data_IF_697869518305
#
_entry.id   IF_697869518305
#
_cell.length_a   1.000
_cell.length_b   1.000
_cell.length_c   1.000
_cell.angle_alpha   90.00
_cell.angle_beta   90.00
_cell.angle_gamma   90.00
#
_symmetry.space_group_name_H-M   'P 1'
#
loop_
_entity.id
_entity.type
_entity.pdbx_description
1 polymer ?
#
# COMPACT_ATOMS: atom_id res chain seq x y z
N UNK A 1 -5.81 5.77 -42.01
CA UNK A 1 -4.76 5.72 -40.57
C UNK A 1 -3.76 6.62 -41.30
N UNK A 2 -3.08 7.93 -40.29
CA UNK A 2 -1.77 8.35 -41.13
C UNK A 2 -0.80 7.77 -41.73
N UNK A 3 -0.46 8.18 -42.64
CA UNK A 3 0.97 7.16 -43.82
C UNK A 3 1.90 6.56 -42.66
N UNK A 4 2.53 7.61 -42.00
CA UNK A 4 3.54 7.29 -41.33
C UNK A 4 3.25 5.67 -40.19
N UNK A 5 2.30 5.72 -39.87
CA UNK A 5 1.56 4.89 -38.63
C UNK A 5 1.87 3.58 -39.50
N UNK A 6 0.81 3.36 -40.96
CA UNK A 6 0.95 2.38 -41.56
C UNK A 6 2.48 1.64 -41.77
N UNK A 7 3.56 2.68 -42.38
CA UNK A 7 4.61 2.51 -42.56
C UNK A 7 5.32 1.92 -41.28
N UNK A 8 5.35 2.35 -40.57
CA UNK A 8 6.17 1.66 -39.43
C UNK A 8 5.29 0.32 -38.68
N UNK A 9 4.23 0.01 -38.87
CA UNK A 9 3.23 -1.05 -38.71
C UNK A 9 3.49 -2.30 -39.79
N UNK A 10 4.05 -1.84 -41.18
CA UNK A 10 4.57 -3.08 -42.34
C UNK A 10 5.77 -3.77 -41.95
N UNK A 11 6.54 -2.29 -40.97
CA UNK A 11 8.17 -3.23 -41.03
C UNK A 11 8.10 -3.79 -39.90
N UNK A 12 6.67 -3.35 -38.54
CA UNK A 12 6.74 -4.27 -37.86
C UNK A 12 6.27 -5.80 -38.22
N UNK A 13 5.56 -6.00 -38.87
CA UNK A 13 5.01 -6.72 -39.30
C UNK A 13 5.80 -7.76 -39.79
N UNK A 14 6.62 -7.36 -40.79
CA UNK A 14 8.13 -8.08 -41.24
C UNK A 14 8.59 -8.66 -40.26
N UNK A 15 8.78 -8.09 -39.58
CA UNK A 15 10.47 -8.21 -38.37
C UNK A 15 9.66 -9.45 -37.33
N UNK A 16 8.67 -9.27 -37.16
CA UNK A 16 7.83 -10.40 -36.12
C UNK A 16 7.43 -11.81 -36.73
N UNK A 17 8.13 -12.70 -35.98
CA UNK A 17 7.25 -14.24 -36.67
C UNK A 17 5.96 -14.50 -35.91
N UNK A 18 4.93 -14.42 -37.24
CA UNK A 18 3.63 -14.98 -36.53
C UNK A 18 2.29 -13.55 -36.67
N UNK A 19 1.11 -13.68 -35.90
CA UNK A 19 0.49 -12.91 -36.31
C UNK A 19 0.19 -11.37 -35.93
N UNK A 20 0.18 -10.30 -36.23
CA UNK A 20 0.63 -9.31 -35.30
C UNK A 20 -0.96 -7.90 -35.85
N UNK A 21 -1.32 -7.86 -34.95
CA UNK A 21 -2.77 -7.02 -34.89
C UNK A 21 -2.60 -5.76 -34.74
N UNK A 22 -3.34 -4.39 -35.11
CA UNK A 22 -3.00 -3.11 -34.34
C UNK A 22 -4.32 -2.69 -34.13
N UNK A 23 -4.67 -2.09 -33.08
CA UNK A 23 -5.78 -1.91 -32.06
C UNK A 23 -5.54 -0.36 -31.79
N UNK A 24 -6.61 0.78 -31.89
CA UNK A 24 -6.51 1.92 -31.26
C UNK A 24 -7.41 1.69 -30.07
N UNK A 25 -6.76 2.57 -28.86
CA UNK A 25 -6.87 2.70 -27.68
C UNK A 25 -6.44 3.57 -27.31
N UNK A 26 -7.68 4.88 -26.85
CA UNK A 26 -7.37 6.35 -26.32
C UNK A 26 -6.36 6.97 -26.72
N UNK A 27 -6.49 7.28 -28.29
CA UNK A 27 -5.60 7.78 -29.68
C UNK A 27 -4.53 7.40 -29.82
N UNK A 28 -3.88 6.41 -28.88
CA UNK A 28 -2.21 5.48 -29.46
C UNK A 28 -2.99 4.07 -29.76
N UNK A 29 -2.02 4.12 -30.88
CA UNK A 29 -2.09 2.81 -31.74
C UNK A 29 -1.23 1.89 -30.99
N UNK A 30 -2.09 0.52 -30.38
CA UNK A 30 -1.22 -0.53 -29.86
C UNK A 30 -1.25 -1.87 -30.61
N UNK A 31 0.32 -1.99 -30.73
CA UNK A 31 0.51 -3.04 -31.37
C UNK A 31 0.79 -4.23 -30.78
N UNK A 32 -0.22 -5.48 -31.01
CA UNK A 32 -0.40 -6.85 -30.02
C UNK A 32 0.17 -8.12 -31.58
N UNK A 33 0.79 -8.85 -30.63
CA UNK A 33 1.03 -10.72 -31.48
C UNK A 33 -0.25 -11.19 -31.11
N UNK A 34 -0.84 -11.94 -32.09
CA UNK A 34 -1.90 -12.67 -31.36
C UNK A 34 -1.26 -14.22 -31.29
N UNK A 35 -1.50 -15.23 -30.70
CA UNK A 35 -1.10 -16.67 -30.88
C UNK A 35 -2.41 -17.01 -29.87
N UNK A 36 -1.79 -18.70 -30.84
CA UNK A 36 -3.10 -19.56 -29.65
C UNK A 36 -2.91 -20.44 -29.49
N UNK A 37 -3.00 -20.83 -27.96
CA UNK A 37 -2.98 -21.98 -26.88
C UNK A 37 -4.13 -23.12 -26.84
N UNK A 38 -4.11 -24.08 -26.81
CA UNK A 38 -5.02 -25.10 -26.07
C UNK A 38 -5.12 -25.05 -25.20
N UNK A 39 -6.72 -24.46 -24.28
CA UNK A 39 -6.81 -24.45 -23.10
C UNK A 39 -7.32 -25.78 -22.24
N UNK A 40 -6.58 -26.77 -21.98
CA UNK A 40 -6.78 -27.96 -21.32
C UNK A 40 -8.25 -28.34 -20.15
N UNK A 41 -8.29 -26.46 -19.67
CA UNK A 41 -9.72 -27.41 -18.72
C UNK A 41 -11.24 -26.73 -19.48
N UNK A 42 -10.60 -25.59 -20.61
CA UNK A 42 -12.32 -25.06 -21.15
C UNK A 42 -11.86 -26.55 -22.42
N UNK A 43 -11.03 -27.73 -23.03
CA UNK A 43 -10.92 -28.26 -23.75
C UNK A 43 -10.89 -27.73 -25.11
N UNK A 44 -10.30 -26.71 -25.53
CA UNK A 44 -10.43 -25.69 -26.53
C UNK A 44 -9.24 -24.66 -27.03
N UNK A 45 -9.35 -24.08 -28.62
CA UNK A 45 -7.96 -23.14 -28.62
C UNK A 45 -8.32 -22.11 -28.42
N UNK A 46 -7.84 -21.66 -27.67
CA UNK A 46 -8.14 -19.96 -27.46
C UNK A 46 -7.05 -18.83 -28.09
N UNK A 47 -7.95 -17.53 -28.57
CA UNK A 47 -6.63 -16.57 -28.94
C UNK A 47 -6.37 -15.94 -27.84
N UNK A 48 -4.77 -16.03 -27.31
CA UNK A 48 -3.93 -15.02 -26.68
C UNK A 48 -3.66 -13.79 -27.61
N UNK A 49 -3.29 -12.72 -26.78
CA UNK A 49 -2.71 -11.72 -27.66
C UNK A 49 -1.98 -11.00 -26.66
N UNK A 50 -0.22 -10.65 -27.16
CA UNK A 50 0.40 -10.09 -26.23
C UNK A 50 0.89 -8.91 -26.62
N UNK A 51 1.25 -7.66 -25.94
CA UNK A 51 1.12 -6.33 -26.14
C UNK A 51 3.23 -5.94 -26.67
N UNK A 52 2.91 -6.00 -27.93
CA UNK A 52 3.75 -5.70 -28.39
C UNK A 52 4.71 -3.80 -27.85
N UNK A 53 3.73 -3.23 -28.12
CA UNK A 53 4.12 -1.49 -27.54
C UNK A 53 3.06 -0.86 -28.50
N UNK A 54 3.77 0.60 -28.34
CA UNK A 54 2.73 1.58 -28.73
C UNK A 54 3.36 2.50 -30.24
N UNK A 55 2.47 2.75 -31.28
CA UNK A 55 2.95 3.47 -31.87
C UNK A 55 2.37 4.88 -31.80
N UNK A 56 3.18 5.93 -31.71
CA UNK A 56 2.83 7.45 -31.15
C UNK A 56 2.26 8.08 -32.50
N UNK A 57 1.34 9.16 -32.57
CA UNK A 57 1.06 9.65 -34.12
C UNK A 57 1.65 9.81 -34.87
N UNK A 58 3.03 10.14 -34.84
CA UNK A 58 4.69 10.36 -35.69
C UNK A 58 4.85 9.51 -35.50
N UNK A 59 4.73 8.43 -36.07
CA UNK A 59 4.96 7.11 -36.82
C UNK A 59 6.22 6.41 -35.61
N UNK A 60 6.30 6.92 -34.40
CA UNK A 60 7.29 6.50 -33.79
C UNK A 60 6.73 5.03 -32.68
N UNK A 61 7.31 3.98 -32.82
CA UNK A 61 7.19 2.76 -32.34
C UNK A 61 8.17 2.53 -30.78
N UNK A 62 7.41 3.22 -29.85
CA UNK A 62 7.98 2.77 -28.36
C UNK A 62 7.73 1.30 -28.14
N UNK A 63 8.26 0.68 -28.62
CA UNK A 63 8.44 -0.56 -27.64
C UNK A 63 7.94 -0.64 -26.51
N UNK A 64 7.20 -1.58 -26.22
CA UNK A 64 6.97 -2.46 -24.55
C UNK A 64 8.43 -2.96 -24.08
N UNK A 65 9.08 -1.92 -22.92
CA UNK A 65 10.13 -2.66 -22.29
C UNK A 65 9.44 -3.69 -21.54
N UNK A 66 9.94 -5.05 -21.60
CA UNK A 66 9.50 -5.97 -20.45
C UNK A 66 10.10 -4.65 -18.88
N UNK A 67 8.95 -4.89 -17.95
CA UNK A 67 9.93 -4.48 -16.94
C UNK A 67 10.84 -5.00 -16.03
N UNK A 68 11.68 -4.79 -16.83
CA UNK A 68 13.45 -5.11 -16.08
C UNK A 68 12.83 -4.34 -14.39
N UNK A 69 11.99 -5.79 -14.22
CA UNK A 69 12.34 -5.68 -12.67
C UNK A 69 13.79 -5.51 -12.22
N UNK A 70 14.18 -4.37 -11.23
CA UNK A 70 14.75 -4.68 -10.84
C UNK A 70 15.34 -5.70 -10.39
N UNK A 71 16.62 -6.27 -10.96
CA UNK A 71 17.20 -7.53 -10.54
C UNK A 71 17.35 -7.93 -9.13
N UNK A 72 16.59 -8.54 -8.54
CA UNK A 72 15.91 -8.48 -6.77
C UNK A 72 16.93 -9.59 -7.07
N UNK A 73 17.85 -8.65 -6.09
CA UNK A 73 19.06 -9.88 -4.89
C UNK A 73 18.27 -10.49 -4.66
N UNK A 74 18.40 -12.21 -4.77
CA UNK A 74 18.22 -12.79 -3.44
C UNK A 74 18.39 -12.55 -1.78
N UNK A 75 19.53 -11.82 -1.81
CA UNK A 75 19.61 -11.02 -0.23
C UNK A 75 18.83 -10.34 -0.23
N UNK A 76 17.89 -11.01 0.78
CA UNK A 76 16.60 -9.87 1.17
C UNK A 76 17.96 -9.33 2.21
N UNK A 77 18.14 -8.19 2.33
CA UNK A 77 18.73 -7.06 3.70
C UNK A 77 17.34 -6.71 4.04
N UNK A 78 17.27 -6.93 5.44
CA UNK A 78 16.69 -6.63 6.68
C UNK A 78 17.08 -5.64 7.13
N UNK A 79 16.21 -4.67 7.73
CA UNK A 79 16.82 -4.06 8.80
C UNK A 79 16.27 -4.13 10.38
N UNK A 80 17.49 -4.60 11.07
CA UNK A 80 17.07 -5.02 12.46
C UNK A 80 17.13 -4.55 13.34
N UNK A 81 18.52 -3.46 13.86
CA UNK A 81 18.48 -2.82 15.28
C UNK A 81 17.30 -1.75 15.53
N UNK A 82 16.77 -0.64 14.34
CA UNK A 82 15.80 -0.03 14.99
C UNK A 82 14.38 -0.79 15.22
N UNK A 83 13.88 -1.63 14.88
CA UNK A 83 12.69 -2.16 14.46
C UNK A 83 12.63 -2.91 15.90
N UNK A 84 13.99 -4.22 15.94
CA UNK A 84 13.96 -4.71 17.44
C UNK A 84 14.30 -3.67 18.21
N UNK A 85 14.59 -3.28 18.52
CA UNK A 85 14.51 -1.65 19.68
C UNK A 85 13.20 -0.86 20.15
N UNK A 86 12.99 -0.49 19.30
CA UNK A 86 11.58 0.19 19.37
C UNK A 86 10.50 -1.11 19.83
N UNK A 87 10.37 -2.31 19.13
CA UNK A 87 9.42 -3.39 19.85
C UNK A 87 9.86 -3.28 21.15
N UNK A 88 11.40 -3.35 21.37
CA UNK A 88 11.62 -4.02 22.80
C UNK A 88 11.65 -3.11 23.98
N UNK A 89 11.20 -1.69 23.72
CA UNK A 89 10.77 -0.98 24.72
C UNK A 89 9.11 -0.50 24.70
N UNK A 90 8.18 -0.97 23.62
CA UNK A 90 7.21 -1.12 23.55
C UNK A 90 6.54 -2.81 24.35
N UNK A 91 7.18 -3.57 24.72
CA UNK A 91 6.92 -4.64 25.12
C UNK A 91 6.07 -4.53 27.04
N UNK A 92 5.86 -3.55 27.47
CA UNK A 92 5.38 -3.79 28.60
C UNK A 92 3.72 -3.22 27.98
N UNK A 93 3.53 -2.54 26.99
CA UNK A 93 2.61 -2.01 25.98
C UNK A 93 2.01 -3.07 26.09
N UNK A 94 2.65 -3.84 25.15
CA UNK A 94 2.34 -4.79 24.39
C UNK A 94 1.75 -6.20 25.54
N UNK A 95 2.25 -6.50 26.18
CA UNK A 95 1.61 -6.91 27.37
C UNK A 95 1.03 -6.58 27.97
N UNK A 96 0.32 -5.02 28.42
CA UNK A 96 -1.03 -4.58 28.55
C UNK A 96 -2.11 -5.03 28.13
N UNK A 97 -1.78 -4.73 26.20
CA UNK A 97 -2.73 -4.68 25.17
C UNK A 97 -3.00 -6.23 25.05
N UNK A 98 -2.61 -7.28 24.85
CA UNK A 98 -2.40 -8.17 24.83
C UNK A 98 -3.70 -9.29 25.81
N UNK A 99 -3.67 -8.44 26.77
CA UNK A 99 -4.77 -8.76 28.09
C UNK A 99 -6.27 -8.08 27.54
N UNK A 100 -6.02 -7.26 26.99
CA UNK A 100 -7.30 -6.04 27.13
C UNK A 100 -7.89 -6.48 25.32
N UNK A 101 -7.04 -6.91 24.57
CA UNK A 101 -7.54 -6.97 22.82
C UNK A 101 -6.42 -7.70 22.34
N UNK A 102 -7.24 -8.79 21.13
CA UNK A 102 -6.90 -10.01 20.23
C UNK A 102 -5.90 -8.70 19.28
N UNK A 103 -5.61 -7.29 19.59
CA UNK A 103 -5.37 -6.65 17.96
C UNK A 103 -3.75 -6.36 18.50
N UNK A 104 -3.31 -6.69 20.17
CA UNK A 104 -2.15 -5.78 20.36
C UNK A 104 -1.04 -5.76 18.99
N UNK A 105 -0.71 -7.26 18.53
CA UNK A 105 0.59 -6.98 17.57
C UNK A 105 0.32 -6.41 16.38
N UNK A 106 -0.60 -5.96 15.92
CA UNK A 106 -0.94 -4.99 14.84
C UNK A 106 -0.60 -3.85 14.97
N UNK A 107 -1.49 -3.68 17.14
CA UNK A 107 -1.48 -2.19 17.15
C UNK A 107 0.64 -1.61 17.47
N UNK A 108 1.35 -2.85 18.71
CA UNK A 108 2.54 -2.66 18.40
C UNK A 108 3.52 -2.79 17.27
N UNK A 109 2.96 -3.40 16.04
CA UNK A 109 3.83 -3.68 15.16
C UNK A 109 3.27 -2.23 14.08
N UNK A 110 2.20 -1.95 14.15
CA UNK A 110 2.08 -0.24 13.80
C UNK A 110 2.82 1.03 14.03
N UNK A 111 2.55 0.87 15.71
CA UNK A 111 3.83 1.97 16.23
C UNK A 111 4.85 1.29 15.95
N UNK A 112 5.42 0.56 15.82
CA UNK A 112 6.92 0.55 15.72
C UNK A 112 7.40 0.99 14.01
N UNK A 113 6.59 0.75 13.05
CA UNK A 113 7.16 1.46 11.55
C UNK A 113 6.72 3.17 11.90
N UNK A 114 5.73 2.96 12.97
CA UNK A 114 5.06 4.63 12.80
C UNK A 114 7.14 5.70 13.44
N UNK A 115 7.53 4.99 14.34
CA UNK A 115 7.90 5.26 15.44
C UNK A 115 9.37 5.45 14.38
N UNK A 116 10.02 4.50 13.72
CA UNK A 116 10.85 4.79 13.12
C UNK A 116 10.72 4.99 11.64
N UNK A 117 9.91 5.04 11.19
CA UNK A 117 9.52 5.41 9.95
C UNK A 117 7.91 6.05 9.54
N UNK A 118 7.75 7.00 9.92
CA UNK A 118 6.07 7.48 9.74
C UNK A 118 5.73 7.19 8.22
N UNK A 119 5.17 6.34 7.58
CA UNK A 119 4.86 5.75 6.61
C UNK A 119 2.96 6.19 6.86
N UNK A 120 2.65 6.62 5.33
CA UNK A 120 0.89 6.14 5.70
C UNK A 120 0.57 5.04 5.45
N UNK A 121 -0.75 4.70 5.86
CA UNK A 121 -1.20 3.12 6.20
C UNK A 121 -0.82 2.24 5.07
N UNK A 122 -1.24 3.13 3.24
CA UNK A 122 -0.88 2.47 2.81
C UNK A 122 0.35 1.86 2.33
N UNK A 123 1.04 1.66 2.92
CA UNK A 123 2.98 1.77 2.64
C UNK A 123 3.01 0.92 3.57
N UNK A 124 2.07 0.37 4.66
CA UNK A 124 2.75 -0.22 6.04
C UNK A 124 3.40 -1.97 6.17
N UNK A 125 2.66 -2.27 4.74
CA UNK A 125 3.10 -3.53 4.69
C UNK A 125 4.39 -3.73 3.95
N UNK A 126 4.62 -3.24 3.15
CA UNK A 126 5.82 -2.81 2.29
C UNK A 126 7.13 -2.78 3.26
N UNK A 127 6.61 -1.82 4.50
CA UNK A 127 7.37 -1.46 4.82
C UNK A 127 7.88 -2.24 6.35
N UNK A 128 7.10 -2.99 6.51
CA UNK A 128 7.39 -4.35 7.50
C UNK A 128 8.42 -5.53 7.12
N UNK A 129 8.04 -6.21 5.64
CA UNK A 129 8.57 -6.34 4.83
C UNK A 129 9.46 -6.21 4.88
N UNK A 130 10.60 -5.51 5.29
CA UNK A 130 12.10 -4.85 5.58
C UNK A 130 12.75 -5.06 6.43
N UNK A 131 11.26 -5.01 7.82
CA UNK A 131 12.25 -4.93 8.76
C UNK A 131 12.34 -6.73 9.59
N UNK A 132 13.77 -6.90 9.84
CA UNK A 132 13.71 -8.65 10.47
C UNK A 132 12.56 -8.97 11.06
N UNK A 133 11.86 -7.83 12.13
CA UNK A 133 10.86 -8.69 12.88
C UNK A 133 9.48 -9.55 12.31
N UNK A 134 9.59 -8.96 10.99
CA UNK A 134 8.51 -9.44 10.17
C UNK A 134 8.85 -11.30 9.56
N UNK A 135 10.22 -11.52 9.75
CA UNK A 135 10.25 -12.87 9.72
C UNK A 135 9.92 -13.81 11.50
N UNK A 136 10.06 -13.06 12.03
CA UNK A 136 9.66 -13.48 13.58
C UNK A 136 7.97 -13.56 13.87
N UNK A 137 7.49 -12.32 13.30
CA UNK A 137 6.22 -12.02 13.83
C UNK A 137 5.16 -12.47 12.44
N UNK A 138 3.71 -13.38 12.85
CA UNK A 138 3.02 -13.33 11.27
C UNK A 138 2.39 -12.51 11.85
N UNK A 139 2.33 -10.66 11.33
CA UNK A 139 1.42 -9.55 11.57
C UNK A 139 0.85 -9.40 9.97
N UNK A 140 -0.70 -9.60 9.78
CA UNK A 140 -1.28 -8.67 8.34
C UNK A 140 -1.44 -7.37 8.72
N UNK A 141 -0.17 -6.37 8.21
CA UNK A 141 -0.50 -5.11 7.85
C UNK A 141 -0.61 -4.64 6.98
N UNK A 142 -2.19 -5.33 6.20
CA UNK A 142 -2.57 -4.97 4.46
C UNK A 142 -3.06 -3.42 5.21
N UNK A 143 -3.47 -2.70 3.84
CA UNK A 143 -4.41 -1.32 4.45
C UNK A 143 -5.72 -1.63 5.38
N UNK A 144 -6.57 -2.29 4.50
CA UNK A 144 -7.84 -3.15 4.66
C UNK A 144 -7.95 -3.61 6.33
N UNK A 145 -6.70 -4.57 7.07
CA UNK A 145 -6.56 -4.46 7.80
C UNK A 145 -6.60 -3.69 8.80
N UNK A 146 -5.29 -2.82 8.65
CA UNK A 146 -5.09 -1.76 9.99
C UNK A 146 -6.02 -0.97 9.84
N UNK A 147 -6.87 -0.46 8.75
CA UNK A 147 -7.78 0.67 9.36
C UNK A 147 -9.18 -0.35 10.07
N UNK A 148 -9.19 -1.66 9.39
CA UNK A 148 -10.23 -2.14 10.68
C UNK A 148 -9.99 -2.55 11.77
N UNK A 149 -8.62 -2.83 12.10
CA UNK A 149 -8.13 -2.80 13.43
C UNK A 149 -8.13 -1.56 14.14
N UNK A 150 -7.60 0.19 13.69
CA UNK A 150 -7.88 0.83 14.08
C UNK A 150 -9.29 1.50 14.64
N UNK A 151 -10.14 1.00 13.38
CA UNK A 151 -11.67 1.61 13.58
C UNK A 151 -12.23 0.95 14.81
N UNK A 152 -11.91 -0.50 14.81
CA UNK A 152 -12.67 -1.57 16.22
C UNK A 152 -12.00 -0.64 17.28
N UNK A 153 -10.56 -0.95 17.91
CA UNK A 153 -10.00 -0.14 18.84
C UNK A 153 -10.48 1.26 19.23
N UNK A 154 -10.43 2.02 18.20
CA UNK A 154 -10.62 3.57 17.96
C UNK A 154 -12.14 3.59 18.73
N UNK A 155 -13.02 3.09 18.83
CA UNK A 155 -14.67 2.46 19.05
C UNK A 155 -14.41 2.33 20.90
N UNK A 156 -13.00 1.85 21.38
CA UNK A 156 -13.55 1.28 22.20
C UNK A 156 -12.47 2.35 23.28
N UNK A 157 -13.04 3.44 23.95
CA UNK A 157 -12.32 4.11 24.72
C UNK A 157 -11.60 3.54 25.76
N UNK A 158 -12.76 2.55 26.32
CA UNK A 158 -12.48 1.57 27.75
C UNK A 158 -11.09 1.06 27.90
N UNK A 159 -10.77 0.99 26.60
CA UNK A 159 -9.77 -0.10 26.61
C UNK A 159 -8.03 0.64 26.17
N UNK A 160 -8.15 2.45 25.97
CA UNK A 160 -7.38 3.22 26.41
C UNK A 160 -7.15 3.76 27.69
N UNK A 161 -8.24 4.07 28.39
CA UNK A 161 -8.38 4.44 29.78
C UNK A 161 -7.41 3.04 30.53
N UNK A 162 -7.82 1.68 30.52
CA UNK A 162 -6.77 0.52 30.75
C UNK A 162 -5.42 0.79 30.88
N UNK A 163 -5.47 0.85 29.62
CA UNK A 163 -3.89 1.16 29.07
C UNK A 163 -3.12 1.96 29.89
N UNK A 164 -3.40 3.27 29.64
CA UNK A 164 -2.68 4.31 30.10
C UNK A 164 -2.91 4.44 31.44
N UNK A 165 -3.55 3.80 32.40
CA UNK A 165 -4.28 3.78 33.96
C UNK A 165 -2.83 2.39 34.75
N UNK A 166 -2.73 1.13 33.63
CA UNK A 166 -1.34 0.21 34.10
C UNK A 166 -0.73 0.75 33.79
N UNK A 167 -0.03 2.15 33.02
CA UNK A 167 0.94 2.69 32.88
C UNK A 167 1.71 3.88 33.48
N UNK A 168 0.82 4.56 34.07
CA UNK A 168 0.96 5.76 34.88
C UNK A 168 0.64 5.44 36.88
N UNK A 169 2.32 5.66 37.36
CA UNK A 169 1.75 5.53 39.04
C UNK A 169 1.45 7.42 39.31
N UNK A 170 1.09 6.96 40.45
CA UNK A 170 0.56 8.14 41.59
C UNK A 170 1.63 9.07 41.20
N UNK A 171 1.53 10.08 40.74
CA UNK A 171 2.05 11.14 40.18
C UNK A 171 3.14 11.60 39.19
N UNK A 172 2.71 10.52 38.41
CA UNK A 172 3.29 10.66 37.12
C UNK A 172 2.86 11.34 35.80
N UNK A 173 3.20 12.47 35.02
CA UNK A 173 2.90 13.55 34.03
C UNK A 173 3.00 13.05 32.63
N UNK A 174 1.50 12.58 32.84
CA UNK A 174 0.95 12.43 31.20
C UNK A 174 1.64 13.67 30.24
N UNK A 175 2.33 13.43 29.01
CA UNK A 175 3.19 14.63 28.02
C UNK A 175 1.82 14.39 26.75
N UNK A 176 1.35 15.31 26.82
CA UNK A 176 0.20 14.66 25.26
C UNK A 176 0.57 15.78 24.02
N UNK A 177 1.30 15.23 22.99
CA UNK A 177 1.28 16.13 21.91
C UNK A 177 -0.12 15.98 20.94
N UNK A 178 -0.23 17.43 20.98
CA UNK A 178 -1.81 18.05 20.81
C UNK A 178 -1.76 18.35 19.14
N UNK A 179 -0.66 17.76 18.52
CA UNK A 179 0.32 18.59 17.26
C UNK A 179 -1.42 18.78 16.00
N UNK A 180 -2.12 17.28 16.39
CA UNK A 180 -3.39 17.16 15.88
C UNK A 180 -3.91 16.16 15.90
N UNK A 181 -4.95 16.95 16.63
CA UNK A 181 -6.17 16.32 17.43
C UNK A 181 -7.34 15.98 16.31
N UNK A 182 -7.80 14.93 15.51
CA UNK A 182 -9.06 15.09 15.36
C UNK A 182 -10.16 14.14 15.81
N UNK A 183 -11.26 15.15 16.26
CA UNK A 183 -12.33 14.60 16.95
C UNK A 183 -13.69 14.73 16.05
N UNK A 184 -14.47 13.50 16.57
CA UNK A 184 -16.03 13.62 15.96
C UNK A 184 -16.99 14.27 16.94
N UNK A 185 -16.35 14.48 18.17
CA UNK A 185 -17.36 15.34 19.27
C UNK A 185 -17.93 16.56 18.99
N UNK A 186 -19.22 16.49 18.80
CA UNK A 186 -20.08 17.61 18.68
C UNK A 186 -20.20 18.89 19.86
N UNK A 187 -19.43 17.80 21.21
CA UNK A 187 -19.24 18.68 22.45
C UNK A 187 -18.41 19.51 23.13
N UNK A 188 -17.21 19.05 22.37
CA UNK A 188 -15.85 20.05 21.80
C UNK A 188 -16.05 21.18 21.52
N UNK A 189 -16.03 22.62 22.33
CA UNK A 189 -16.37 23.86 22.13
C UNK A 189 -15.43 24.80 21.34
N UNK A 190 -14.08 24.12 21.73
CA UNK A 190 -12.87 24.75 21.20
C UNK A 190 -12.14 24.14 20.27
N UNK A 191 -12.75 22.76 19.51
CA UNK A 191 -12.30 22.34 18.48
C UNK A 191 -12.85 23.14 16.90
N UNK A 192 -11.87 23.41 16.28
CA UNK A 192 -12.16 24.52 14.97
C UNK A 192 -12.64 23.66 13.91
N UNK A 193 -13.57 23.95 12.84
CA UNK A 193 -13.66 22.93 12.01
C UNK A 193 -12.57 22.35 10.77
N UNK A 194 -11.72 21.56 10.26
CA UNK A 194 -10.39 21.48 9.89
C UNK A 194 -10.75 21.27 8.38
N UNK A 195 -10.07 22.12 7.50
CA UNK A 195 -9.95 22.07 6.00
C UNK A 195 -9.48 20.63 5.65
N UNK A 196 -10.24 19.74 4.65
CA UNK A 196 -9.64 18.73 3.94
C UNK A 196 -9.57 19.01 2.67
N UNK A 197 -7.95 18.37 2.35
CA UNK A 197 -7.78 18.75 0.63
C UNK A 197 -8.78 18.60 -0.15
N UNK A 198 -9.82 17.73 -0.22
CA UNK A 198 -10.49 17.10 -1.43
C UNK A 198 -12.21 17.80 -1.49
N UNK A 199 -12.06 19.09 -0.31
CA UNK A 199 -13.42 19.51 0.00
C UNK A 199 -15.14 18.90 0.26
N UNK A 200 -14.68 17.30 0.31
CA UNK A 200 -15.61 17.06 1.17
C UNK A 200 -15.70 17.09 2.44
N UNK A 201 -16.83 17.51 2.84
CA UNK A 201 -17.52 18.03 3.93
C UNK A 201 -17.95 17.11 4.64
N UNK A 202 -16.38 16.55 5.36
CA UNK A 202 -16.58 15.04 6.86
C UNK A 202 -16.37 17.13 7.95
N UNK A 203 -17.39 16.68 8.55
CA UNK A 203 -17.07 17.56 10.01
C UNK A 203 -16.21 16.83 10.74
N UNK A 204 -14.63 17.08 10.72
CA UNK A 204 -13.74 16.94 11.49
C UNK A 204 -14.01 17.55 12.38
N UNK A 205 -13.73 18.16 13.81
CA UNK A 205 -12.86 19.11 14.45
C UNK A 205 -10.90 19.10 14.37
N UNK A 206 -10.44 20.00 14.52
CA UNK A 206 -8.83 20.03 14.68
C UNK A 206 -8.71 21.17 16.29
N UNK A 207 -8.13 20.92 17.37
CA UNK A 207 -7.76 21.72 18.34
C UNK A 207 -6.08 22.01 18.02
#
# INVERSE_FOLDING_TARGET
MPSEIEKTFKIIMNEQQGYVELKIINNSYCVRRATSIWDKKLKKVRKITEHLGVISLDGTFKRKVPHRGIRETTREIFEYGNGLLAHYMLKDVEEILSRSTPYSTELVTYVVIKAIDSKPIRLLSSRWEKLYLSKELNVSLSPRNISSVLSRVGAEISLWYELFSKLTDEGDIILYDLTAVLTYSETIKTAEKGRNRDHSYLQYFVM
#
